data_IF_484298060846
#
_entry.id   IF_484298060846
#
_cell.length_a   1.000
_cell.length_b   1.000
_cell.length_c   1.000
_cell.angle_alpha   90.00
_cell.angle_beta   90.00
_cell.angle_gamma   90.00
#
_symmetry.space_group_name_H-M   'P 1'
#
loop_
_entity.id
_entity.type
_entity.pdbx_description
1 polymer ?
#
# COMPACT_ATOMS: atom_id res chain seq x y z
N UNK A 1 -42.42 21.34 -13.02
CA UNK A 1 -41.63 22.11 -13.30
C UNK A 1 -39.58 21.97 -13.37
N UNK A 2 -38.77 21.86 -13.60
CA UNK A 2 -37.29 21.70 -13.52
C UNK A 2 -37.12 22.85 -11.93
N UNK A 3 -35.98 22.70 -11.58
CA UNK A 3 -34.63 22.24 -11.83
C UNK A 3 -33.81 22.40 -10.13
N UNK A 4 -32.99 21.03 -10.34
CA UNK A 4 -31.46 20.72 -10.07
C UNK A 4 -30.66 22.59 -10.60
N UNK A 5 -29.61 22.32 -9.61
CA UNK A 5 -28.57 23.31 -8.80
C UNK A 5 -28.55 24.25 -8.03
N UNK A 6 -27.70 24.86 -7.37
CA UNK A 6 -26.49 24.22 -7.13
C UNK A 6 -25.80 25.04 -5.61
N UNK A 7 -25.26 24.32 -4.82
CA UNK A 7 -24.23 24.78 -3.51
C UNK A 7 -22.82 25.19 -4.22
N UNK A 8 -22.77 26.35 -4.34
CA UNK A 8 -21.61 26.50 -4.84
C UNK A 8 -20.92 27.64 -3.60
N UNK A 9 -20.15 27.23 -3.27
CA UNK A 9 -18.66 28.13 -2.67
C UNK A 9 -19.39 29.46 -1.17
N UNK A 10 -18.52 30.01 -0.24
CA UNK A 10 -17.17 29.52 0.11
C UNK A 10 -17.13 30.72 1.69
N UNK A 11 -16.54 30.16 2.68
CA UNK A 11 -15.82 30.54 3.58
C UNK A 11 -14.59 29.65 4.01
N UNK A 12 -13.68 30.26 3.89
CA UNK A 12 -12.30 31.02 3.61
C UNK A 12 -11.70 30.75 5.21
N UNK A 13 -11.34 30.57 5.94
CA UNK A 13 -10.32 30.79 7.31
C UNK A 13 -9.15 30.46 7.40
N UNK A 14 -7.58 30.78 7.07
CA UNK A 14 -6.59 30.91 7.35
C UNK A 14 -5.90 30.45 8.78
N UNK A 15 -5.43 29.26 9.10
CA UNK A 15 -3.96 29.12 9.62
C UNK A 15 -3.91 30.41 10.91
N UNK A 16 -3.73 29.10 12.21
CA UNK A 16 -2.35 29.55 13.22
C UNK A 16 -2.34 28.00 14.05
N UNK A 17 -1.29 27.45 13.69
CA UNK A 17 -0.81 27.01 14.86
C UNK A 17 -1.36 25.79 15.61
N UNK A 18 -0.36 24.70 15.42
CA UNK A 18 0.59 23.74 15.62
C UNK A 18 1.03 22.87 14.81
N UNK A 19 2.38 22.93 15.08
CA UNK A 19 2.94 21.45 14.55
C UNK A 19 2.82 20.16 15.04
N UNK A 20 1.62 19.96 14.06
CA UNK A 20 0.85 18.77 14.17
C UNK A 20 2.00 17.66 13.16
N UNK A 21 3.18 17.11 14.11
CA UNK A 21 3.69 15.55 13.74
C UNK A 21 3.35 15.35 12.87
N UNK A 22 3.37 15.07 11.58
CA UNK A 22 1.76 14.43 10.59
C UNK A 22 1.52 13.51 10.92
N UNK A 23 0.10 13.53 11.24
CA UNK A 23 -0.90 12.04 11.31
C UNK A 23 -0.97 11.38 10.24
N UNK A 24 0.32 10.87 9.30
CA UNK A 24 0.42 9.69 8.52
C UNK A 24 -0.03 8.62 9.28
N UNK A 25 -1.43 8.80 9.82
CA UNK A 25 -2.11 7.33 9.52
C UNK A 25 -2.12 7.16 8.21
N UNK A 26 -1.52 5.98 7.89
CA UNK A 26 -1.00 5.19 6.23
C UNK A 26 -2.77 5.19 6.15
N UNK A 27 -3.59 5.96 5.51
CA UNK A 27 -4.95 6.08 4.88
C UNK A 27 -5.50 4.50 4.45
N UNK A 28 -6.41 4.00 5.35
CA UNK A 28 -6.75 2.73 5.04
C UNK A 28 -6.21 2.46 3.56
N UNK A 29 -5.41 1.27 3.89
CA UNK A 29 -5.18 0.10 2.56
C UNK A 29 -6.16 -0.35 1.98
N UNK A 30 -6.31 -0.64 0.64
CA UNK A 30 -7.28 -0.60 0.21
C UNK A 30 -7.25 -2.06 0.11
N UNK A 31 -7.66 -3.13 1.08
CA UNK A 31 -7.74 -4.14 0.40
C UNK A 31 -8.47 -5.05 -0.17
N UNK A 32 -9.61 -4.10 -0.96
CA UNK A 32 -10.65 -4.75 -2.18
C UNK A 32 -9.63 -4.42 -3.68
N UNK A 33 -8.71 -3.27 -3.24
CA UNK A 33 -8.22 -3.07 -4.57
C UNK A 33 -7.02 -3.67 -4.63
N UNK A 34 -6.48 -4.16 -3.77
CA UNK A 34 -4.93 -4.95 -3.61
C UNK A 34 -5.58 -6.32 -3.86
N UNK A 35 -6.51 -6.43 -3.42
CA UNK A 35 -6.85 -8.23 -3.93
C UNK A 35 -7.65 -8.41 -5.29
N UNK A 36 -8.23 -7.25 -5.78
CA UNK A 36 -8.40 -7.26 -6.96
C UNK A 36 -7.32 -7.24 -8.27
N UNK A 37 -5.88 -6.26 -7.77
CA UNK A 37 -4.85 -6.13 -8.37
C UNK A 37 -4.07 -7.33 -8.46
N UNK A 38 -4.43 -8.37 -7.56
CA UNK A 38 -3.72 -9.81 -7.55
C UNK A 38 -4.86 -11.14 -8.18
N UNK A 39 -5.32 -10.57 -8.89
CA UNK A 39 -6.95 -11.84 -9.49
C UNK A 39 -6.64 -12.49 -10.02
N UNK A 40 -5.17 -12.31 -10.87
CA UNK A 40 -4.49 -13.65 -11.28
C UNK A 40 -3.99 -14.71 -10.34
N UNK A 41 -3.56 -14.24 -9.29
CA UNK A 41 -3.32 -15.08 -8.13
C UNK A 41 -3.77 -15.76 -7.08
N UNK A 42 -5.14 -15.38 -6.72
CA UNK A 42 -6.21 -15.60 -6.20
C UNK A 42 -6.69 -16.73 -6.48
N UNK A 43 -6.50 -17.51 -7.74
CA UNK A 43 -7.21 -19.32 -7.88
C UNK A 43 -5.92 -19.90 -7.39
N UNK A 44 -4.78 -20.12 -6.75
CA UNK A 44 -3.75 -20.81 -6.60
C UNK A 44 -3.67 -20.46 -4.18
N UNK A 45 -3.97 -19.29 -4.75
CA UNK A 45 -3.18 -18.14 -3.09
C UNK A 45 -5.06 -18.09 -2.62
N UNK A 46 -5.17 -18.34 -1.16
CA UNK A 46 -6.41 -17.74 -0.57
C UNK A 46 -5.93 -16.24 0.38
N UNK A 47 -7.06 -15.86 0.07
CA UNK A 47 -7.16 -14.42 -0.29
C UNK A 47 -6.55 -13.43 1.27
N UNK A 48 -6.61 -14.59 2.52
CA UNK A 48 -6.17 -14.07 3.85
C UNK A 48 -4.63 -14.03 3.79
N UNK A 49 -3.61 -15.14 3.02
CA UNK A 49 -2.66 -14.80 3.02
C UNK A 49 -2.02 -14.55 1.86
N UNK A 50 -2.22 -13.69 1.10
CA UNK A 50 -2.27 -12.53 0.25
C UNK A 50 -2.28 -11.33 0.74
N UNK A 51 -3.00 -11.09 1.55
CA UNK A 51 -3.29 -9.93 2.78
C UNK A 51 -2.22 -9.63 3.87
N UNK A 52 -2.03 -11.26 3.98
CA UNK A 52 -0.86 -11.44 5.48
C UNK A 52 0.41 -10.31 4.46
N UNK A 53 0.80 -11.35 3.35
CA UNK A 53 2.09 -10.74 2.58
C UNK A 53 2.06 -9.68 2.42
N UNK A 54 1.00 -9.14 1.71
CA UNK A 54 1.04 -7.72 1.56
C UNK A 54 1.56 -6.71 2.40
N UNK A 55 0.59 -7.12 3.44
CA UNK A 55 1.00 -6.24 5.44
C UNK A 55 2.01 -6.17 5.27
N UNK A 56 2.54 -7.78 5.24
CA UNK A 56 4.18 -8.17 5.84
C UNK A 56 4.95 -7.13 4.94
N UNK A 57 5.05 -7.20 3.83
CA UNK A 57 5.74 -6.46 2.49
C UNK A 57 5.52 -4.75 3.31
N UNK A 58 4.44 -4.05 3.11
CA UNK A 58 4.37 -3.27 3.58
C UNK A 58 4.90 -2.47 4.53
N UNK A 59 5.24 -3.45 6.12
CA UNK A 59 5.86 -2.88 6.86
C UNK A 59 7.41 -3.48 6.66
N UNK A 60 7.71 -3.93 5.87
CA UNK A 60 9.39 -4.08 4.97
C UNK A 60 10.14 -2.71 5.13
N UNK A 61 8.86 -2.17 3.65
CA UNK A 61 9.13 -1.23 2.42
C UNK A 61 8.85 -0.04 3.49
N UNK A 62 8.02 0.28 4.37
CA UNK A 62 8.13 1.81 5.74
C UNK A 62 9.43 1.76 5.76
N UNK A 63 9.86 3.54 5.98
CA UNK A 63 11.42 3.45 6.63
C UNK A 63 11.11 2.82 8.17
N UNK A 64 12.16 2.59 8.82
CA UNK A 64 12.40 2.25 9.93
C UNK A 64 13.25 3.12 10.70
N UNK A 65 12.50 3.52 11.99
CA UNK A 65 13.34 4.63 12.90
C UNK A 65 14.85 4.29 12.76
N UNK A 66 15.67 5.65 12.25
CA UNK A 66 16.66 6.06 11.52
C UNK A 66 17.13 5.89 10.39
N UNK A 67 16.16 5.32 9.54
CA UNK A 67 16.48 5.22 7.87
C UNK A 67 15.34 6.22 7.45
N UNK A 68 15.73 6.91 6.31
CA UNK A 68 14.82 7.93 5.50
C UNK A 68 14.02 6.74 4.24
N UNK A 69 14.28 5.54 4.39
CA UNK A 69 13.72 4.45 3.20
C UNK A 69 13.61 3.40 4.00
N UNK A 70 12.65 2.33 3.58
CA UNK A 70 12.36 0.88 4.38
C UNK A 70 13.42 0.23 2.79
N UNK A 71 13.32 -1.23 3.26
CA UNK A 71 13.86 -2.45 2.30
C UNK A 71 13.10 -1.81 1.15
N UNK A 72 14.79 -2.47 0.01
CA UNK A 72 14.33 -2.45 -1.46
C UNK A 72 13.48 -3.56 -1.95
N UNK A 73 11.95 -3.12 -2.21
CA UNK A 73 11.07 -4.11 -2.78
C UNK A 73 11.70 -5.32 -3.56
N UNK A 74 13.03 -5.68 -4.17
CA UNK A 74 13.24 -6.84 -4.61
C UNK A 74 13.99 -7.76 -3.41
N UNK A 75 13.94 -7.35 -2.19
CA UNK A 75 14.86 -7.45 -1.40
C UNK A 75 13.70 -7.94 -0.45
N UNK A 76 12.20 -7.70 -0.27
CA UNK A 76 10.97 -7.63 -0.07
C UNK A 76 10.28 -8.83 -0.87
N UNK A 77 10.18 -8.98 -1.77
CA UNK A 77 10.05 -10.25 -2.92
C UNK A 77 10.49 -11.14 -2.60
N UNK A 78 12.20 -11.29 -1.78
CA UNK A 78 12.93 -12.49 -1.77
C UNK A 78 12.45 -12.95 -0.29
N UNK A 79 12.32 -12.07 0.28
CA UNK A 79 11.99 -12.45 1.68
C UNK A 79 10.35 -13.45 1.58
N UNK A 80 9.23 -12.13 0.95
CA UNK A 80 7.84 -13.11 0.97
C UNK A 80 7.57 -14.64 0.33
N UNK A 81 8.77 -14.64 -0.78
CA UNK A 81 8.91 -15.61 -1.09
C UNK A 81 9.51 -16.89 -0.11
N UNK A 82 10.55 -16.47 0.60
CA UNK A 82 10.84 -17.17 1.53
C UNK A 82 10.09 -17.66 2.41
N UNK A 83 9.07 -16.77 3.27
CA UNK A 83 8.56 -16.71 4.01
C UNK A 83 7.15 -17.39 4.07
N UNK A 84 6.85 -17.48 2.07
CA UNK A 84 5.58 -18.35 2.41
C UNK A 84 5.56 -19.81 0.79
N UNK A 85 5.83 -20.26 1.38
CA UNK A 85 6.26 -21.53 0.76
C UNK A 85 5.71 -22.19 -0.63
N UNK A 86 3.78 -21.37 -0.47
CA UNK A 86 2.80 -21.67 -1.75
C UNK A 86 3.27 -20.81 -2.72
N UNK A 87 3.88 -19.43 -2.47
CA UNK A 87 4.17 -18.80 -3.61
C UNK A 87 5.31 -19.19 -4.69
N UNK A 88 4.90 -18.22 -5.78
CA UNK A 88 6.32 -18.83 -7.04
C UNK A 88 6.99 -17.40 -6.83
N UNK A 89 8.11 -17.49 -7.61
CA UNK A 89 8.99 -16.20 -7.18
C UNK A 89 8.38 -15.16 -7.57
N UNK A 90 7.73 -15.14 -9.09
CA UNK A 90 6.85 -13.79 -9.83
C UNK A 90 5.81 -13.59 -8.89
N UNK A 91 5.03 -14.68 -8.33
CA UNK A 91 3.78 -14.07 -7.08
C UNK A 91 4.16 -13.26 -6.08
N UNK A 92 5.23 -13.26 -5.42
CA UNK A 92 6.08 -12.75 -4.70
C UNK A 92 6.25 -11.30 -4.57
N UNK A 93 7.03 -11.12 -6.12
CA UNK A 93 7.18 -10.12 -6.87
C UNK A 93 5.78 -9.15 -7.25
N UNK A 94 4.79 -10.16 -7.38
CA UNK A 94 3.06 -9.30 -7.81
C UNK A 94 2.78 -8.84 -6.60
N UNK A 95 2.86 -9.43 -5.55
CA UNK A 95 2.55 -9.07 -3.98
C UNK A 95 3.21 -7.94 -3.45
N UNK A 96 4.17 -7.99 -3.70
CA UNK A 96 5.22 -6.87 -2.94
C UNK A 96 4.47 -5.25 -4.28
N UNK A 97 4.80 -5.64 -5.51
CA UNK A 97 4.69 -4.36 -6.34
C UNK A 97 2.64 -4.03 -6.17
N UNK A 98 1.79 -4.81 -6.11
CA UNK A 98 0.59 -4.72 -5.87
C UNK A 98 -0.16 -3.70 -4.21
N UNK A 99 1.02 -4.56 -3.33
CA UNK A 99 1.09 -3.86 -1.50
C UNK A 99 1.59 -2.88 -2.29
N UNK A 100 2.59 -1.91 -2.60
CA UNK A 100 3.48 -0.33 -3.09
C UNK A 100 1.60 0.41 -3.98
N UNK A 101 1.10 0.05 -4.53
CA UNK A 101 0.03 0.29 -5.48
C UNK A 101 -1.42 0.76 -4.06
N UNK A 102 -1.71 -0.09 -3.52
CA UNK A 102 -2.60 -0.74 -3.29
C UNK A 102 -2.66 -0.37 -1.30
N UNK A 103 -1.66 -0.95 -0.84
CA UNK A 103 -1.41 -0.95 0.64
C UNK A 103 -0.58 0.06 1.33
N UNK A 104 0.46 0.41 0.32
CA UNK A 104 1.52 1.60 0.86
C UNK A 104 1.54 3.03 0.40
N UNK A 105 0.41 3.37 0.35
CA UNK A 105 0.53 4.88 -0.55
C UNK A 105 1.01 5.99 0.69
N UNK A 106 2.17 6.32 -0.57
CA UNK A 106 3.15 7.49 0.25
C UNK A 106 4.47 6.81 0.89
N UNK A 107 4.55 5.65 0.96
CA UNK A 107 5.62 5.29 1.37
C UNK A 107 6.48 5.59 0.03
N UNK A 108 8.04 6.29 0.67
CA UNK A 108 8.77 6.56 -0.39
C UNK A 108 9.87 5.53 -0.45
N UNK A 109 9.91 4.72 -1.59
CA UNK A 109 10.62 3.11 -2.21
C UNK A 109 11.21 3.35 -3.10
N UNK A 110 12.24 2.76 -3.39
CA UNK A 110 13.16 2.96 -4.25
C UNK A 110 12.96 2.35 -5.84
N UNK A 111 11.52 1.57 -5.51
CA UNK A 111 11.28 1.74 -7.15
C UNK A 111 9.87 0.48 -7.04
N UNK A 112 9.60 -0.62 -8.01
CA UNK A 112 9.03 -2.03 -8.20
C UNK A 112 10.08 -2.85 -8.26
N UNK A 113 9.21 -4.24 -7.52
CA UNK A 113 10.14 -5.58 -7.68
C UNK A 113 10.22 -6.35 -8.99
N UNK A 114 10.97 -6.84 -9.59
CA UNK A 114 11.43 -7.18 -11.00
C UNK A 114 11.69 -8.52 -11.22
#
# INVERSE_FOLDING_TARGET
MLAFMMRVGAAVLVVLGVVGIGTAAPASADNASYLAALGGYASKTRADDLLMAGKFACGQLQPRPGLMFGLHPNVVADRVWQYNSSFERDEATAVVNAAIDNLCPGVNMLGHAG
#
